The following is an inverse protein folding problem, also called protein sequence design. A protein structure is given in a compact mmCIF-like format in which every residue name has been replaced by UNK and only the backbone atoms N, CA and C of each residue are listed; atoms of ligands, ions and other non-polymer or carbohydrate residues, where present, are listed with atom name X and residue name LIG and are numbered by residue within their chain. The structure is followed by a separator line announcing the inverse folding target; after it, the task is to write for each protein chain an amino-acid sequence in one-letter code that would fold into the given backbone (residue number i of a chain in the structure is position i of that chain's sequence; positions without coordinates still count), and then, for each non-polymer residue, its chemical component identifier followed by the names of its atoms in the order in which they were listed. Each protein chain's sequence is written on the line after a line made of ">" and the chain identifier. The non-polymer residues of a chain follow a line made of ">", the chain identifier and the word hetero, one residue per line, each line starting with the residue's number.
data_IF_264071565850
#
_entry.id   IF_264071565850
#
_cell.length_a   1.000
_cell.length_b   1.000
_cell.length_c   1.000
_cell.angle_alpha   90.00
_cell.angle_beta   90.00
_cell.angle_gamma   90.00
#
_symmetry.space_group_name_H-M   'P 1'
#
loop_
_entity.id
_entity.type
_entity.pdbx_description
1 polymer ?
#
# COMPACT_ATOMS: atom_id res chain seq x y z
N UNK A 1 -1.74 -1.53 -32.58
CA UNK A 1 -1.06 -0.92 -31.45
C UNK A 1 -2.59 -0.99 -30.55
N UNK A 2 -2.48 -1.29 -29.34
CA UNK A 2 -3.70 -1.22 -28.61
C UNK A 2 -3.87 0.61 -28.14
N UNK A 3 -5.15 0.63 -28.39
CA UNK A 3 -6.06 1.73 -27.65
C UNK A 3 -5.29 2.31 -26.50
N UNK A 4 -5.11 3.20 -25.92
CA UNK A 4 -4.60 3.81 -24.41
C UNK A 4 -5.57 3.64 -23.91
N UNK A 5 -5.84 3.21 -22.74
CA UNK A 5 -6.52 3.10 -21.57
C UNK A 5 -7.51 3.97 -21.01
N UNK A 6 -9.00 4.51 -21.14
CA UNK A 6 -9.21 5.76 -20.60
C UNK A 6 -9.16 6.05 -19.06
N UNK A 7 -8.60 6.81 -18.49
CA UNK A 7 -8.53 7.21 -17.26
C UNK A 7 -9.71 6.85 -16.24
N UNK A 8 -9.71 6.57 -15.41
CA UNK A 8 -10.91 5.88 -14.05
C UNK A 8 -11.26 7.59 -13.48
N UNK A 9 -12.79 7.43 -13.53
CA UNK A 9 -13.34 9.02 -13.43
C UNK A 9 -13.59 9.05 -11.87
N UNK A 10 -13.82 7.50 -11.12
CA UNK A 10 -14.06 7.62 -9.78
C UNK A 10 -13.17 7.00 -8.84
N UNK A 11 -12.85 6.84 -7.63
CA UNK A 11 -11.88 5.70 -7.13
C UNK A 11 -12.36 4.25 -7.10
N UNK A 12 -13.57 3.93 -6.87
CA UNK A 12 -14.01 3.11 -7.24
C UNK A 12 -13.48 2.19 -8.69
N UNK A 13 -13.38 3.17 -9.37
CA UNK A 13 -13.19 2.55 -11.11
C UNK A 13 -11.82 1.91 -11.10
N UNK A 14 -10.96 3.06 -10.25
CA UNK A 14 -9.25 3.16 -10.01
C UNK A 14 -9.29 1.46 -9.41
N UNK A 15 -9.71 1.25 -8.16
CA UNK A 15 -9.84 0.02 -7.31
C UNK A 15 -10.15 -1.33 -8.26
N UNK A 16 -11.10 -1.30 -9.08
CA UNK A 16 -11.25 -2.18 -10.13
C UNK A 16 -10.49 -2.12 -10.94
N UNK A 17 -9.77 -1.47 -11.31
CA UNK A 17 -8.17 -1.72 -11.97
C UNK A 17 -7.45 -2.02 -11.83
N UNK A 18 -6.64 -1.55 -10.81
CA UNK A 18 -6.00 -2.04 -9.77
C UNK A 18 -5.79 -3.13 -9.84
N UNK A 19 -7.08 -4.24 -9.04
CA UNK A 19 -7.26 -5.23 -8.66
C UNK A 19 -6.73 -6.16 -10.54
N UNK A 20 -7.67 -5.96 -11.18
CA UNK A 20 -6.81 -6.76 -12.39
C UNK A 20 -5.16 -6.58 -12.70
N UNK A 21 -4.42 -5.40 -12.89
CA UNK A 21 -3.43 -5.23 -13.23
C UNK A 21 -2.67 -6.10 -11.72
N UNK A 22 -2.63 -6.15 -10.39
CA UNK A 22 -1.92 -6.74 -9.31
C UNK A 22 -2.21 -8.01 -9.31
N UNK A 23 -3.42 -8.62 -10.03
CA UNK A 23 -3.33 -10.14 -10.33
C UNK A 23 -2.82 -10.49 -12.03
N UNK A 24 -1.74 -9.49 -12.57
CA UNK A 24 -1.07 -9.62 -13.78
C UNK A 24 -1.65 -9.88 -15.09
N UNK A 25 -2.97 -9.62 -15.07
CA UNK A 25 -3.86 -9.41 -16.31
C UNK A 25 -3.71 -7.51 -16.74
N UNK A 26 -3.11 -8.03 -18.00
CA UNK A 26 -2.87 -7.02 -19.04
C UNK A 26 -3.92 -6.28 -19.60
N UNK A 27 -4.30 -7.25 -20.28
CA UNK A 27 -6.12 -7.43 -20.79
C UNK A 27 -7.43 -7.34 -20.04
N UNK A 28 -8.47 -6.33 -20.36
CA UNK A 28 -9.50 -6.85 -19.30
C UNK A 28 -9.70 -8.03 -20.34
N UNK A 29 -10.24 -8.18 -21.88
CA UNK A 29 -10.76 -9.80 -21.81
C UNK A 29 -10.24 -10.77 -21.33
N UNK A 30 -8.89 -11.24 -20.97
CA UNK A 30 -8.20 -12.03 -20.12
C UNK A 30 -9.04 -12.33 -18.40
N UNK A 31 -8.80 -11.34 -18.22
CA UNK A 31 -9.75 -10.83 -16.83
C UNK A 31 -11.09 -11.07 -16.97
N UNK A 32 -11.65 -10.77 -17.98
CA UNK A 32 -13.32 -11.09 -18.00
C UNK A 32 -13.75 -12.47 -17.91
N UNK A 33 -12.67 -13.44 -19.33
CA UNK A 33 -12.79 -14.48 -19.05
C UNK A 33 -12.50 -15.60 -17.39
N UNK A 34 -11.72 -14.80 -17.35
CA UNK A 34 -11.54 -15.35 -16.09
C UNK A 34 -12.81 -15.07 -14.62
N UNK A 35 -13.08 -14.07 -14.83
CA UNK A 35 -14.12 -13.69 -13.62
C UNK A 35 -15.83 -14.20 -14.34
N UNK A 36 -15.23 -14.60 -15.36
CA UNK A 36 -16.95 -15.34 -16.34
C UNK A 36 -18.09 -14.28 -16.15
N UNK A 37 -17.52 -13.21 -17.07
CA UNK A 37 -18.01 -11.49 -17.06
C UNK A 37 -18.03 -11.08 -18.68
N UNK A 38 -18.33 -9.87 -19.33
CA UNK A 38 -17.83 -9.57 -20.31
C UNK A 38 -16.62 -8.68 -19.73
N UNK A 39 -15.57 -8.15 -21.03
CA UNK A 39 -15.07 -7.42 -21.19
C UNK A 39 -15.02 -6.13 -21.42
N UNK A 40 -16.57 -5.94 -21.82
CA UNK A 40 -17.73 -4.67 -21.89
C UNK A 40 -17.87 -4.32 -20.46
N UNK A 41 -18.48 -4.71 -19.38
CA UNK A 41 -18.22 -4.49 -18.23
C UNK A 41 -16.95 -4.55 -17.14
N UNK A 42 -16.38 -4.93 -17.82
CA UNK A 42 -15.02 -4.76 -16.98
C UNK A 42 -14.50 -3.55 -17.55
N UNK A 43 -14.90 -3.27 -18.78
CA UNK A 43 -14.33 -1.51 -19.21
C UNK A 43 -15.04 -0.54 -18.33
N UNK A 44 -16.12 -0.75 -18.57
CA UNK A 44 -17.37 0.11 -17.89
C UNK A 44 -17.16 0.62 -16.42
N UNK A 45 -16.21 -0.58 -15.81
CA UNK A 45 -16.18 -0.81 -14.34
C UNK A 45 -15.11 0.08 -14.01
N UNK A 46 -14.15 -0.29 -14.58
CA UNK A 46 -12.50 0.35 -14.65
C UNK A 46 -12.62 1.52 -15.53
N UNK A 47 -13.69 2.08 -15.87
CA UNK A 47 -13.45 3.54 -16.44
C UNK A 47 -14.69 4.52 -15.47
N UNK A 48 -15.41 3.82 -14.98
CA UNK A 48 -16.66 4.53 -14.01
C UNK A 48 -17.79 5.12 -14.93
N UNK A 49 -18.23 4.71 -15.75
CA UNK A 49 -19.20 4.73 -16.69
C UNK A 49 -20.60 4.08 -16.09
N UNK A 50 -20.55 2.75 -15.64
CA UNK A 50 -21.92 2.04 -14.88
C UNK A 50 -21.28 1.71 -13.43
N UNK A 51 -21.76 1.37 -12.73
CA UNK A 51 -21.38 0.78 -11.08
C UNK A 51 -21.78 -0.66 -11.12
N UNK A 52 -20.76 -1.54 -10.91
CA UNK A 52 -20.87 -2.72 -11.07
C UNK A 52 -22.14 -3.71 -10.13
N UNK A 53 -22.46 -4.51 -10.79
CA UNK A 53 -23.92 -5.23 -10.49
C UNK A 53 -23.32 -6.08 -9.07
N UNK A 54 -23.99 -6.67 -8.20
CA UNK A 54 -23.82 -7.10 -6.81
C UNK A 54 -23.35 -8.65 -7.13
N UNK A 55 -24.13 -9.33 -8.29
CA UNK A 55 -23.45 -10.25 -8.87
C UNK A 55 -21.86 -10.29 -9.22
N UNK A 56 -21.51 -9.20 -10.22
CA UNK A 56 -20.19 -8.80 -10.66
C UNK A 56 -19.42 -8.58 -8.89
N UNK A 57 -19.59 -7.60 -8.27
CA UNK A 57 -19.18 -7.82 -6.77
C UNK A 57 -18.74 -9.02 -6.40
N UNK A 58 -19.66 -10.07 -5.77
CA UNK A 58 -19.63 -11.49 -5.46
C UNK A 58 -18.51 -12.17 -6.30
N UNK A 59 -18.23 -12.04 -7.88
CA UNK A 59 -17.20 -12.92 -8.07
C UNK A 59 -16.35 -12.43 -8.28
N UNK A 60 -15.80 -11.19 -7.73
CA UNK A 60 -14.35 -10.53 -7.55
C UNK A 60 -14.34 -10.99 -6.06
N UNK A 61 -14.77 -11.37 -4.99
CA UNK A 61 -14.73 -12.03 -3.66
C UNK A 61 -14.42 -13.26 -3.71
N UNK A 62 -15.22 -13.88 -4.87
CA UNK A 62 -15.51 -15.70 -4.76
C UNK A 62 -13.96 -16.15 -5.35
N UNK A 63 -13.77 -15.92 -6.38
CA UNK A 63 -12.94 -15.87 -7.39
C UNK A 63 -11.46 -15.45 -7.38
N UNK A 64 -11.37 -14.26 -7.11
CA UNK A 64 -10.17 -13.48 -6.51
C UNK A 64 -9.66 -13.12 -5.21
N UNK A 65 -10.62 -13.92 -4.06
CA UNK A 65 -10.76 -13.07 -2.75
C UNK A 65 -10.50 -12.26 -2.63
N UNK A 66 -10.59 -10.74 -3.29
CA UNK A 66 -11.04 -9.09 -3.11
C UNK A 66 -11.84 -9.34 -2.07
N UNK A 67 -11.34 -8.13 -1.07
CA UNK A 67 -12.18 -7.50 -0.13
C UNK A 67 -13.46 -6.58 -0.62
N UNK A 68 -14.65 -6.74 -0.25
CA UNK A 68 -15.77 -5.77 -0.98
C UNK A 68 -15.72 -4.79 -0.17
N UNK A 69 -15.29 -4.32 0.87
CA UNK A 69 -15.18 -3.51 1.97
C UNK A 69 -13.88 -2.51 1.20
N UNK A 70 -12.86 -3.17 0.96
CA UNK A 70 -11.68 -2.60 0.37
C UNK A 70 -12.40 -2.07 -1.27
N UNK A 71 -12.68 -2.64 -1.44
CA UNK A 71 -13.21 -2.49 -2.99
C UNK A 71 -14.24 -1.29 -2.81
N UNK A 72 -15.17 -1.06 -2.56
CA UNK A 72 -15.92 -0.16 -2.33
C UNK A 72 -15.58 1.52 -1.66
N UNK A 73 -14.87 1.06 -0.82
CA UNK A 73 -14.46 2.14 0.33
C UNK A 73 -13.17 2.94 0.36
N UNK A 74 -12.20 1.58 -0.01
CA UNK A 74 -10.66 1.70 -0.22
C UNK A 74 -10.30 1.86 1.54
N UNK A 75 -10.88 1.12 2.10
CA UNK A 75 -10.66 1.04 3.92
C UNK A 75 -10.45 -0.55 3.64
N UNK A 76 -9.19 -0.80 4.47
CA UNK A 76 -8.96 -2.56 4.91
C UNK A 76 -7.65 -3.00 3.56
N UNK A 77 -7.66 -4.12 4.15
CA UNK A 77 -6.99 -5.04 2.90
C UNK A 77 -7.37 -5.40 1.65
N UNK A 78 -6.71 -5.47 0.55
CA UNK A 78 -7.40 -5.83 -0.81
C UNK A 78 -7.81 -7.06 -0.81
N UNK A 79 -7.12 -7.82 -0.05
CA UNK A 79 -7.75 -9.32 -0.54
C UNK A 79 -7.98 -9.75 0.86
N UNK A 80 -9.18 -10.79 1.30
CA UNK A 80 -9.42 -11.17 2.43
C UNK A 80 -9.27 -12.83 1.90
N UNK A 81 -8.91 -13.36 0.91
CA UNK A 81 -8.54 -14.65 0.70
C UNK A 81 -7.33 -14.76 0.06
N UNK A 82 -6.17 -14.81 0.66
CA UNK A 82 -4.59 -14.70 -0.21
C UNK A 82 -4.57 -16.33 -0.97
N UNK A 83 -5.01 -16.90 0.02
CA UNK A 83 -5.67 -18.48 -1.59
C UNK A 83 -6.20 -18.54 -2.28
N UNK A 84 -7.36 -17.34 -2.49
CA UNK A 84 -7.54 -16.90 -3.88
C UNK A 84 -6.86 -16.32 -4.45
N UNK A 85 -6.41 -15.41 -4.11
CA UNK A 85 -5.45 -13.91 -4.62
C UNK A 85 -4.49 -15.12 -5.28
N UNK A 86 -3.69 -15.75 -4.81
CA UNK A 86 -2.39 -16.46 -5.70
C UNK A 86 -2.94 -17.17 -6.62
N UNK A 87 -4.18 -17.94 -6.30
CA UNK A 87 -4.83 -18.92 -6.90
C UNK A 87 -5.21 -17.69 -8.79
N UNK A 88 -5.67 -16.72 -8.41
CA UNK A 88 -5.73 -15.51 -9.67
C UNK A 88 -4.88 -14.92 -10.18
N UNK A 89 -3.91 -15.08 -9.63
CA UNK A 89 -2.64 -14.54 -10.22
C UNK A 89 -1.50 -13.78 -9.70
N UNK A 90 -2.47 -13.44 -8.33
CA UNK A 90 -1.62 -12.57 -7.20
C UNK A 90 -0.38 -13.33 -7.09
N UNK A 91 1.10 -12.25 -6.94
CA UNK A 91 2.22 -12.77 -6.90
C UNK A 91 2.96 -11.52 -6.09
N UNK A 92 2.53 -12.40 -4.49
CA UNK A 92 3.26 -11.17 -3.45
C UNK A 92 4.90 -10.43 -4.10
N UNK A 93 5.15 -9.53 -3.75
CA UNK A 93 6.26 -9.07 -4.69
C UNK A 93 7.35 -9.04 -3.52
N UNK A 94 8.08 -10.17 -3.84
CA UNK A 94 8.99 -10.41 -2.81
C UNK A 94 9.83 -9.33 -2.21
N UNK A 95 9.87 -9.20 -1.23
CA UNK A 95 10.71 -7.91 -0.31
C UNK A 95 11.90 -7.83 -1.32
N UNK A 96 12.65 -7.03 -1.97
CA UNK A 96 14.25 -6.93 -2.11
C UNK A 96 14.91 -7.75 -1.46
N UNK A 97 15.91 -8.35 -1.44
CA UNK A 97 17.42 -8.80 -0.55
C UNK A 97 17.97 -7.89 -0.32
N UNK A 98 18.07 -7.56 1.24
CA UNK A 98 18.62 -6.57 2.03
C UNK A 98 17.81 -5.12 2.16
N UNK A 99 16.45 -5.13 1.65
CA UNK A 99 16.11 -3.78 1.30
C UNK A 99 15.73 -3.46 3.19
N UNK A 100 14.82 -4.15 4.18
CA UNK A 100 14.93 -4.44 5.31
C UNK A 100 15.99 -3.99 5.66
N UNK A 101 16.78 -4.70 5.96
CA UNK A 101 18.53 -4.13 6.51
C UNK A 101 18.87 -3.04 6.25
N UNK A 102 18.75 -2.47 5.31
CA UNK A 102 19.08 -1.14 4.62
C UNK A 102 18.18 -0.09 5.50
N UNK A 103 16.41 -0.12 5.37
CA UNK A 103 15.76 0.48 6.20
C UNK A 103 16.00 0.66 7.80
N UNK A 104 16.27 -0.93 8.23
CA UNK A 104 16.39 -0.57 9.45
C UNK A 104 17.60 -0.09 9.88
N UNK A 105 18.61 -0.11 9.24
CA UNK A 105 20.30 0.82 9.50
C UNK A 105 20.22 1.99 9.30
N UNK A 106 18.93 3.28 8.28
CA UNK A 106 18.28 4.16 7.97
C UNK A 106 18.14 4.56 9.55
N UNK A 107 16.97 3.56 10.07
CA UNK A 107 16.23 4.47 11.17
C UNK A 107 17.57 3.87 12.14
N UNK A 108 17.85 3.11 12.89
CA UNK A 108 18.92 3.34 13.48
C UNK A 108 20.16 4.47 13.78
N UNK A 109 20.65 4.58 12.42
CA UNK A 109 21.76 5.87 12.29
C UNK A 109 20.52 6.93 12.42
N UNK A 110 19.40 7.24 12.45
CA UNK A 110 19.10 8.53 12.22
C UNK A 110 18.69 8.87 13.86
N UNK A 111 18.48 7.79 14.90
CA UNK A 111 18.15 7.98 16.05
C UNK A 111 19.12 8.19 16.66
N UNK A 112 20.09 7.33 16.45
CA UNK A 112 21.33 7.80 16.74
C UNK A 112 21.82 8.49 16.91
N UNK A 113 21.88 9.04 15.74
CA UNK A 113 22.27 11.31 15.21
C UNK A 113 21.50 11.82 16.41
N UNK A 114 20.36 11.50 16.56
CA UNK A 114 19.27 12.34 17.73
C UNK A 114 19.84 11.82 18.92
N UNK A 115 20.78 11.18 19.01
CA UNK A 115 21.05 10.47 20.80
C UNK A 115 19.92 9.77 21.37
N UNK A 116 19.35 9.07 20.63
CA UNK A 116 18.59 8.17 21.09
C UNK A 116 18.71 7.00 20.73
N UNK A 117 18.70 5.92 21.79
CA UNK A 117 18.90 4.76 21.97
C UNK A 117 17.50 3.97 21.48
N UNK A 118 17.20 3.19 20.38
CA UNK A 118 16.82 2.33 19.79
C UNK A 118 16.41 0.87 20.43
N UNK A 119 15.76 0.02 21.08
CA UNK A 119 16.03 -1.14 21.01
C UNK A 119 15.45 -2.01 19.64
N UNK A 120 16.06 -3.13 19.74
CA UNK A 120 15.91 -3.76 18.56
C UNK A 120 14.67 -4.04 17.69
N UNK A 121 13.64 -4.50 18.57
CA UNK A 121 12.38 -4.26 17.96
C UNK A 121 11.55 -3.15 17.50
N UNK A 122 12.08 -1.97 17.89
CA UNK A 122 11.79 -0.61 17.60
C UNK A 122 12.29 -0.45 16.48
N UNK A 123 13.54 -1.04 16.06
CA UNK A 123 14.29 -0.81 14.79
C UNK A 123 13.38 -1.03 14.14
N UNK A 124 13.41 -2.22 14.29
CA UNK A 124 12.48 -3.37 13.57
C UNK A 124 10.66 -3.26 12.72
N UNK A 125 10.05 -2.33 13.93
CA UNK A 125 9.12 -1.54 13.62
C UNK A 125 9.28 -0.65 12.30
N UNK A 126 10.34 0.59 13.35
CA UNK A 126 10.19 1.58 11.92
C UNK A 126 11.18 0.96 10.78
N UNK A 127 11.72 -0.25 10.27
CA UNK A 127 11.94 -0.53 9.27
C UNK A 127 10.64 -1.00 8.75
N UNK A 128 9.95 -1.73 8.88
CA UNK A 128 8.60 -2.70 8.61
C UNK A 128 7.62 -0.75 8.32
N UNK A 129 7.55 0.26 9.23
CA UNK A 129 7.10 1.45 8.61
C UNK A 129 7.57 2.22 7.27
N UNK A 130 8.84 2.46 7.42
CA UNK A 130 9.65 2.88 6.47
C UNK A 130 9.23 2.05 5.20
N UNK A 131 8.85 1.12 5.29
CA UNK A 131 9.07 -0.05 4.05
C UNK A 131 7.53 0.30 3.42
N UNK A 132 6.53 0.40 4.26
CA UNK A 132 5.32 0.86 3.82
C UNK A 132 5.25 2.26 3.25
N UNK A 133 6.58 3.23 4.03
CA UNK A 133 5.86 4.48 3.45
C UNK A 133 6.66 4.26 1.74
N UNK A 134 7.92 3.86 2.02
CA UNK A 134 8.74 3.98 0.40
C UNK A 134 7.90 3.12 -0.51
N UNK A 135 6.83 2.24 -0.44
CA UNK A 135 5.54 1.64 -1.55
C UNK A 135 4.42 2.75 -1.51
N UNK A 136 4.69 3.66 -0.99
CA UNK A 136 3.64 4.62 -1.28
C UNK A 136 4.57 5.59 -2.51
N UNK A 137 5.80 6.01 -2.09
CA UNK A 137 6.32 6.96 -2.82
C UNK A 137 7.28 6.47 -3.99
N UNK A 138 7.04 5.31 -4.32
CA UNK A 138 8.24 4.67 -5.57
C UNK A 138 6.99 3.74 -6.57
N UNK A 139 7.34 3.95 -8.22
CA UNK A 139 6.12 3.05 -8.73
C UNK A 139 6.89 1.41 -8.68
N UNK A 140 8.41 1.22 -7.88
CA UNK A 140 8.76 -0.46 -8.60
C UNK A 140 10.08 -0.44 -7.21
N UNK A 141 9.14 -1.23 -6.57
CA UNK A 141 10.15 -1.90 -5.19
C UNK A 141 11.13 -2.12 -5.39
N UNK A 142 11.36 -2.98 -6.68
CA UNK A 142 12.41 -3.54 -7.30
C UNK A 142 13.64 -2.70 -8.28
N UNK A 143 12.95 -1.79 -8.42
CA UNK A 143 14.32 -0.89 -8.81
C UNK A 143 14.90 0.11 -7.89
N UNK A 144 15.98 -0.75 -7.89
CA UNK A 144 17.16 -0.31 -6.63
C UNK A 144 17.37 1.70 -6.96
N UNK A 145 17.39 2.01 -7.93
CA UNK A 145 17.62 3.12 -8.07
C UNK A 145 16.81 4.04 -8.21
N UNK A 146 15.41 3.59 -8.02
CA UNK A 146 13.85 4.57 -7.39
C UNK A 146 14.50 4.43 -5.77
N UNK A 147 14.77 3.06 -5.30
CA UNK A 147 15.04 2.90 -3.72
C UNK A 147 15.99 4.14 -3.54
N UNK A 148 16.84 3.76 -3.87
CA UNK A 148 17.86 4.97 -3.13
C UNK A 148 18.04 6.06 -3.45
N UNK A 149 17.08 6.80 -4.71
CA UNK A 149 17.13 7.96 -4.76
C UNK A 149 15.74 8.65 -3.94
N UNK A 150 15.12 8.28 -3.29
CA UNK A 150 13.59 8.04 -2.26
C UNK A 150 14.55 7.72 -0.59
N UNK A 151 15.68 6.91 -0.43
CA UNK A 151 16.18 6.83 1.08
C UNK A 151 16.50 8.28 1.60
N UNK A 152 16.60 9.28 1.04
CA UNK A 152 16.76 10.78 1.54
C UNK A 152 15.83 11.20 2.02
N UNK A 153 14.35 11.29 1.29
CA UNK A 153 13.38 11.34 1.71
C UNK A 153 12.39 10.79 2.97
N UNK A 154 13.08 9.21 3.04
CA UNK A 154 12.32 8.66 4.30
C UNK A 154 13.45 9.15 5.46
N UNK A 155 15.00 9.54 5.25
CA UNK A 155 15.47 9.80 6.53
C UNK A 155 15.16 11.62 7.01
N UNK A 156 14.18 12.13 6.25
CA UNK A 156 14.13 13.38 6.26
C UNK A 156 12.57 13.04 7.13
N UNK A 157 12.22 12.59 7.13
CA UNK A 157 10.77 11.83 7.63
C UNK A 157 10.66 11.74 8.93
N UNK A 158 11.63 10.32 9.01
CA UNK A 158 11.92 10.61 10.44
C UNK A 158 12.63 11.06 11.45
N UNK A 159 13.52 12.20 10.41
CA UNK A 159 14.09 13.33 11.23
C UNK A 159 13.15 14.13 12.21
N UNK A 160 11.92 14.17 11.25
CA UNK A 160 10.65 15.23 11.72
C UNK A 160 9.94 14.56 12.74
N UNK A 161 10.02 13.16 12.56
CA UNK A 161 8.83 12.37 13.70
C UNK A 161 9.80 12.12 14.86
N UNK A 162 11.20 12.79 14.87
CA UNK A 162 12.15 12.88 16.29
C UNK A 162 11.80 13.92 16.91
N UNK A 163 11.92 15.01 16.37
CA UNK A 163 11.40 16.43 16.30
C UNK A 163 10.31 16.58 16.90
N UNK A 164 9.05 16.07 16.47
CA UNK A 164 7.92 16.13 17.48
C UNK A 164 7.88 15.23 18.58
N UNK A 165 8.69 14.53 18.37
CA UNK A 165 8.34 13.75 19.81
C UNK A 165 9.40 14.42 21.18
N UNK A 166 10.74 14.77 20.57
CA UNK A 166 10.97 15.36 21.34
C UNK A 166 10.39 16.80 21.94
N UNK A 167 9.34 17.61 20.70
CA UNK A 167 8.73 18.70 21.36
C UNK A 167 7.66 18.11 22.64
N UNK A 168 6.72 17.13 22.27
CA UNK A 168 6.14 16.60 23.13
C UNK A 168 6.54 15.95 24.46
N UNK A 169 7.82 15.48 24.41
CA UNK A 169 8.36 14.82 25.68
C UNK A 169 9.20 15.86 26.67
N UNK A 170 8.93 17.33 25.94
CA UNK A 170 9.53 18.67 26.55
C UNK A 170 8.52 19.35 27.21
N UNK A 171 7.11 19.60 26.79
CA UNK A 171 6.35 20.15 27.52
C UNK A 171 5.55 19.46 28.66
N UNK A 172 6.36 19.96 30.24
CA UNK A 172 5.89 19.59 31.82
C UNK A 172 4.65 19.99 31.60
N UNK A 173 4.14 18.63 32.21
CA UNK A 173 2.62 17.88 32.80
C UNK A 173 2.47 18.86 33.65
N UNK A 174 1.33 19.60 33.04
CA UNK A 174 0.22 20.65 34.43
C UNK A 174 0.03 19.79 35.00
N UNK A 175 0.51 19.29 36.36
CA UNK A 175 0.60 19.43 37.57
C UNK A 175 -0.83 20.16 38.24
N UNK A 176 -1.95 19.67 37.98
CA UNK A 176 -3.43 20.19 38.73
C UNK A 176 -3.24 19.86 39.67
N UNK A 177 -2.86 21.41 40.56
CA UNK A 177 -2.48 22.03 41.93
C UNK A 177 -4.37 21.07 42.56
N UNK A 178 -4.37 20.67 43.16
CA UNK A 178 -5.96 20.34 44.10
C UNK A 178 -5.11 20.19 45.33
N UNK A 179 -5.73 21.89 45.80
CA UNK A 179 -5.81 21.85 47.13
C UNK A 179 -6.59 22.55 47.20
N UNK A 180 -7.48 22.02 48.05
CA UNK A 180 -8.86 22.28 49.37
C UNK A 180 -10.14 21.42 49.19
#
# INVERSE_FOLDING_TARGET
>A
MARPETEPKTELAKRFREVRRILGFTERKQFAEHLGVTAGSIGTYETGVSEPTASALSKYQEICGVSLDWLVTGNGEMFTDMAKAKAAGFKPQAIPAGLMKRLGHLAYTTYHDAKITLPPEDVAELAAGLYGKLQELIHNINDMEEVEATLPLLKLHLKRQIEVEKAHRAIPGDTANSSD
#
